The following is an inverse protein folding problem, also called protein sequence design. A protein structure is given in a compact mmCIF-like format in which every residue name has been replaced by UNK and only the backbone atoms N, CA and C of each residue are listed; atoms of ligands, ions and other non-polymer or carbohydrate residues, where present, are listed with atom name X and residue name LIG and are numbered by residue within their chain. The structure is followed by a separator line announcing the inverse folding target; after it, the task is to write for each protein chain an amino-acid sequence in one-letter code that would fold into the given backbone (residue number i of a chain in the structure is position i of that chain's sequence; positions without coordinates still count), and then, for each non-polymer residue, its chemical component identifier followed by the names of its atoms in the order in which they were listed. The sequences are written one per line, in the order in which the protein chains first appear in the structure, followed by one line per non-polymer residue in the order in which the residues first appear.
data_IF_407449687294
#
_entry.id   IF_407449687294
#
_cell.length_a   1.000
_cell.length_b   1.000
_cell.length_c   1.000
_cell.angle_alpha   90.00
_cell.angle_beta   90.00
_cell.angle_gamma   90.00
#
_symmetry.space_group_name_H-M   'P 1'
#
loop_
_entity.id
_entity.type
_entity.pdbx_description
1 polymer ?
#
# COMPACT_ATOMS: atom_id res chain seq x y z
N UNK A 1 -4.49 -16.68 -14.06
CA UNK A 1 -4.79 -17.92 -14.50
C UNK A 1 -4.87 -18.60 -12.86
N UNK A 2 -5.86 -19.55 -12.81
CA UNK A 2 -6.28 -19.80 -11.63
C UNK A 2 -4.99 -20.75 -11.56
N UNK A 3 -4.27 -21.40 -10.10
CA UNK A 3 -2.83 -22.02 -9.45
C UNK A 3 -3.52 -22.82 -8.18
N UNK A 4 -2.63 -23.94 -8.00
CA UNK A 4 -2.82 -24.56 -7.54
C UNK A 4 -3.00 -23.96 -5.81
N UNK A 5 -2.10 -22.71 -5.50
CA UNK A 5 -2.94 -22.03 -4.71
C UNK A 5 -3.85 -21.54 -4.20
N UNK A 6 -4.57 -21.27 -5.39
CA UNK A 6 -6.10 -20.63 -5.24
C UNK A 6 -7.07 -22.17 -5.14
N UNK A 7 -6.52 -22.82 -5.38
CA UNK A 7 -7.22 -23.84 -5.14
C UNK A 7 -7.38 -24.53 -3.79
N UNK A 8 -6.09 -24.38 -3.10
CA UNK A 8 -6.17 -24.79 -1.88
C UNK A 8 -6.44 -24.21 -0.89
N UNK A 9 -6.28 -22.48 -1.41
CA UNK A 9 -6.74 -21.51 -0.24
C UNK A 9 -8.61 -21.24 -0.25
N UNK A 10 -9.32 -22.05 -1.53
CA UNK A 10 -10.87 -22.10 -1.68
C UNK A 10 -10.86 -23.48 -0.85
N UNK A 11 -10.39 -24.47 -0.66
CA UNK A 11 -10.42 -25.49 0.14
C UNK A 11 -10.10 -25.66 1.87
N UNK A 12 -9.22 -24.60 1.86
CA UNK A 12 -9.52 -24.10 3.15
C UNK A 12 -10.80 -23.60 4.10
N UNK A 13 -11.61 -22.36 3.25
CA UNK A 13 -12.20 -21.92 3.35
C UNK A 13 -13.94 -23.36 3.22
N UNK A 14 -13.89 -24.37 2.73
CA UNK A 14 -14.85 -25.18 1.86
C UNK A 14 -15.69 -25.15 0.85
N UNK A 15 -14.72 -24.59 0.14
CA UNK A 15 -14.99 -23.91 -1.66
C UNK A 15 -14.39 -24.88 -2.41
N UNK A 16 -14.55 -24.98 -3.59
CA UNK A 16 -14.35 -25.36 -4.73
C UNK A 16 -14.65 -24.57 -6.16
N UNK A 17 -13.59 -24.57 -6.93
CA UNK A 17 -14.24 -23.51 -8.74
C UNK A 17 -15.22 -24.14 -9.19
N UNK A 18 -15.90 -24.81 -8.52
CA UNK A 18 -17.78 -25.26 -8.68
C UNK A 18 -18.65 -24.61 -8.37
N UNK A 19 -18.19 -24.25 -7.02
CA UNK A 19 -19.00 -23.82 -6.05
C UNK A 19 -19.64 -22.37 -6.63
N UNK A 20 -21.10 -21.69 -6.43
CA UNK A 20 -21.31 -21.08 -6.84
C UNK A 20 -22.31 -20.37 -5.51
N UNK A 21 -21.57 -18.94 -5.23
CA UNK A 21 -21.79 -18.41 -4.55
C UNK A 21 -23.36 -17.99 -4.27
N UNK A 22 -23.94 -17.77 -2.75
CA UNK A 22 -25.44 -16.52 -2.99
C UNK A 22 -25.01 -15.47 -3.31
N UNK A 23 -26.65 -15.10 -3.83
CA UNK A 23 -26.48 -13.88 -4.56
C UNK A 23 -25.68 -12.73 -2.71
N UNK A 24 -24.85 -11.91 -3.53
CA UNK A 24 -24.39 -10.76 -2.74
C UNK A 24 -23.11 -11.19 -1.74
N UNK A 25 -22.94 -12.49 -1.91
CA UNK A 25 -21.95 -13.60 -1.37
C UNK A 25 -20.75 -13.10 -1.61
N UNK A 26 -19.42 -12.55 -1.01
CA UNK A 26 -18.33 -13.02 -1.47
C UNK A 26 -17.48 -13.38 -0.51
N UNK A 27 -16.04 -13.94 -1.27
CA UNK A 27 -14.89 -14.53 -0.72
C UNK A 27 -13.69 -14.30 -1.39
N UNK A 28 -12.52 -14.21 0.32
CA UNK A 28 -10.98 -14.47 -0.52
C UNK A 28 -10.85 -15.38 -1.55
N UNK A 29 -9.95 -15.12 -3.15
CA UNK A 29 -9.77 -16.40 -3.81
C UNK A 29 -8.27 -16.83 -3.43
N UNK A 30 -7.65 -15.89 -2.52
CA UNK A 30 -6.63 -16.43 -2.29
C UNK A 30 -5.61 -15.70 -1.01
N UNK A 31 -4.51 -16.22 -0.43
CA UNK A 31 -4.30 -15.34 1.23
C UNK A 31 -3.25 -14.18 0.83
N UNK A 32 -2.94 -14.02 -0.31
CA UNK A 32 -1.90 -12.86 -0.68
C UNK A 32 -2.56 -12.27 -1.04
N UNK A 33 -2.08 -10.67 -0.06
CA UNK A 33 -2.45 -9.32 -0.94
C UNK A 33 -1.08 -8.34 -1.66
N UNK A 34 -1.86 -8.34 -2.61
CA UNK A 34 -1.01 -7.62 -4.00
C UNK A 34 -1.70 -7.48 -5.07
N UNK A 35 -1.24 -6.09 -5.94
CA UNK A 35 -2.13 -5.81 -7.48
C UNK A 35 -2.04 -6.91 -8.35
N UNK A 36 -0.83 -7.80 -8.32
CA UNK A 36 -0.39 -8.64 -8.92
C UNK A 36 -0.98 -9.99 -8.88
N UNK A 37 -1.39 -9.85 -7.92
CA UNK A 37 -2.39 -11.26 -7.17
C UNK A 37 -3.78 -10.87 -7.76
N UNK A 38 -4.22 -9.66 -8.13
CA UNK A 38 -5.72 -9.24 -8.48
C UNK A 38 -6.59 -9.13 -7.24
N UNK A 39 -5.54 -8.56 -6.10
CA UNK A 39 -5.97 -7.77 -4.95
C UNK A 39 -6.18 -6.08 -5.26
N UNK A 40 -6.83 -5.66 -4.77
CA UNK A 40 -7.43 -3.51 -4.99
C UNK A 40 -6.17 -2.99 -4.36
N UNK A 41 -6.12 -1.68 -4.37
CA UNK A 41 -4.92 -0.70 -3.96
C UNK A 41 -6.13 0.25 -3.77
N UNK A 42 -5.44 1.32 -2.64
CA UNK A 42 -6.44 1.86 -1.96
C UNK A 42 -5.82 2.89 -1.76
N UNK A 43 -5.85 4.20 -2.41
CA UNK A 43 -4.87 5.52 -1.88
C UNK A 43 -5.66 5.95 -1.01
N UNK A 44 -5.18 6.53 0.14
CA UNK A 44 -5.67 6.73 1.60
C UNK A 44 -4.99 8.06 2.15
N UNK A 45 -3.95 8.45 1.09
CA UNK A 45 -3.64 10.02 2.03
C UNK A 45 -3.91 10.88 2.65
N UNK A 46 -5.34 11.04 2.17
CA UNK A 46 -5.98 12.10 2.93
C UNK A 46 -6.45 11.82 3.59
N UNK A 47 -6.98 10.50 4.10
CA UNK A 47 -7.73 9.73 5.44
C UNK A 47 -7.06 9.09 5.97
N UNK A 48 -5.50 9.32 5.81
CA UNK A 48 -4.27 9.06 6.90
C UNK A 48 -4.25 10.10 7.63
N UNK A 49 -4.48 9.69 8.92
CA UNK A 49 -4.54 10.33 10.68
C UNK A 49 -2.79 10.91 10.33
N UNK A 50 -2.63 12.78 10.40
CA UNK A 50 -1.81 13.10 10.48
C UNK A 50 -0.19 13.07 11.50
N UNK A 51 -1.03 12.41 12.51
CA UNK A 51 0.19 11.90 13.48
C UNK A 51 1.11 10.85 12.60
N UNK A 52 0.38 10.17 11.81
CA UNK A 52 1.00 8.85 11.03
C UNK A 52 2.06 9.71 10.10
N UNK A 53 1.38 10.21 9.28
CA UNK A 53 2.59 11.10 8.16
C UNK A 53 3.46 11.66 9.42
N UNK A 54 3.71 12.57 10.04
CA UNK A 54 4.16 12.79 11.25
C UNK A 54 5.63 12.02 11.46
N UNK A 55 4.87 10.88 11.98
CA UNK A 55 6.32 9.88 12.36
C UNK A 55 7.31 8.84 11.33
N UNK A 56 6.21 8.91 9.92
CA UNK A 56 7.01 8.36 8.98
C UNK A 56 8.04 9.34 8.38
N UNK A 57 7.86 10.97 8.38
CA UNK A 57 8.74 11.74 8.12
C UNK A 57 9.76 11.76 9.08
N UNK A 58 9.64 11.86 10.42
CA UNK A 58 10.80 11.67 11.18
C UNK A 58 11.64 10.43 10.84
N UNK A 59 10.76 9.16 10.78
CA UNK A 59 11.39 8.03 10.44
C UNK A 59 12.36 8.47 8.85
N UNK A 60 11.75 8.81 8.21
CA UNK A 60 12.50 9.14 6.62
C UNK A 60 13.81 10.10 6.98
N UNK A 61 13.35 11.33 7.77
CA UNK A 61 14.82 11.85 8.66
C UNK A 61 16.07 11.27 9.16
N UNK A 62 15.64 10.08 10.09
CA UNK A 62 16.42 9.43 10.34
C UNK A 62 17.35 8.29 9.26
N UNK A 63 16.71 7.73 8.23
CA UNK A 63 17.25 7.30 6.85
C UNK A 63 18.36 8.05 6.30
N UNK A 64 18.08 9.47 5.72
CA UNK A 64 18.67 9.86 5.51
C UNK A 64 19.02 9.57 3.45
N UNK A 65 17.73 9.34 3.30
CA UNK A 65 17.42 8.88 1.63
C UNK A 65 16.75 10.01 1.00
N UNK A 66 16.92 10.14 -0.38
CA UNK A 66 16.08 11.28 -0.81
C UNK A 66 14.71 10.80 -1.00
N UNK A 67 14.50 9.56 -1.17
CA UNK A 67 13.25 9.04 -1.53
C UNK A 67 13.16 7.74 -0.95
N UNK A 68 12.04 7.56 -0.21
CA UNK A 68 11.78 6.31 0.80
C UNK A 68 10.22 5.98 1.06
N UNK A 69 9.43 4.99 0.59
CA UNK A 69 8.69 4.52 1.20
C UNK A 69 8.35 3.40 2.57
N UNK A 70 7.66 3.47 3.15
CA UNK A 70 7.76 2.80 4.42
C UNK A 70 6.44 1.98 4.61
N UNK A 71 6.44 0.46 4.54
CA UNK A 71 5.51 -0.29 4.98
C UNK A 71 5.47 -0.72 6.22
N UNK A 72 4.05 -0.26 6.88
CA UNK A 72 3.69 -0.42 8.22
C UNK A 72 2.41 -1.37 8.01
N UNK A 73 2.30 -1.85 9.29
CA UNK A 73 1.15 -2.38 9.68
C UNK A 73 0.18 -1.47 10.88
N UNK A 74 -1.07 -1.12 10.96
CA UNK A 74 -1.88 -0.48 12.14
C UNK A 74 -3.02 -1.41 11.56
N UNK A 75 -4.11 -1.07 12.82
CA UNK A 75 -5.27 -1.31 12.53
C UNK A 75 -6.59 -0.15 12.21
N UNK A 76 -6.30 0.81 12.39
CA UNK A 76 -7.19 2.06 11.59
C UNK A 76 -6.18 3.28 11.72
N UNK A 77 -5.89 3.17 9.91
CA UNK A 77 -5.33 4.62 9.56
C UNK A 77 -5.37 5.70 9.47
N UNK A 78 -7.27 5.84 10.04
CA UNK A 78 -7.50 7.28 10.63
C UNK A 78 -7.66 7.77 11.72
N UNK A 79 -6.92 6.69 12.67
CA UNK A 79 -6.82 6.91 13.96
C UNK A 79 -5.37 7.53 14.58
N UNK A 80 -5.21 8.16 15.69
CA UNK A 80 -3.81 8.62 16.14
C UNK A 80 -2.85 6.94 16.31
N UNK A 81 -1.89 6.90 15.82
CA UNK A 81 -0.82 5.68 16.17
C UNK A 81 -1.06 5.46 17.87
N UNK A 82 -0.58 6.59 18.32
CA UNK A 82 -0.21 6.10 20.19
C UNK A 82 -1.89 5.56 20.78
N UNK A 83 -2.38 5.13 19.74
CA UNK A 83 -3.71 4.64 20.50
C UNK A 83 -4.24 3.19 20.19
N UNK A 84 -3.48 2.63 19.28
CA UNK A 84 -3.32 1.11 18.53
C UNK A 84 -2.17 0.70 18.95
N UNK A 85 -2.38 -0.63 18.38
CA UNK A 85 -1.50 -1.48 17.89
C UNK A 85 -0.39 -1.36 16.92
N UNK A 86 0.53 -0.78 16.42
CA UNK A 86 1.07 -0.56 14.89
C UNK A 86 2.73 -0.54 14.97
N UNK A 87 2.94 -1.01 13.92
CA UNK A 87 4.68 -0.86 13.41
C UNK A 87 5.06 -0.63 12.14
N UNK A 88 6.50 -0.03 12.15
CA UNK A 88 7.03 -0.28 10.55
C UNK A 88 7.65 -1.55 10.20
N UNK A 89 6.92 -1.98 9.09
CA UNK A 89 7.80 -3.34 8.28
C UNK A 89 8.91 -3.33 8.11
N UNK A 90 9.03 -2.43 7.00
CA UNK A 90 10.24 -2.43 5.97
C UNK A 90 10.35 -0.38 5.47
N UNK A 91 11.57 -0.29 5.08
CA UNK A 91 11.70 0.79 4.43
C UNK A 91 12.50 0.47 3.34
N UNK A 92 11.77 0.98 1.97
CA UNK A 92 11.85 0.75 0.70
C UNK A 92 13.12 2.26 0.31
N UNK A 93 13.86 2.07 -0.49
CA UNK A 93 14.78 2.97 -1.09
C UNK A 93 14.43 3.33 -2.83
N UNK A 94 13.03 2.15 -2.91
CA UNK A 94 12.78 2.33 -4.77
C UNK A 94 11.00 1.80 -4.57
N UNK A 95 10.57 3.30 -3.90
CA UNK A 95 8.82 2.67 -3.53
C UNK A 95 7.76 2.36 -4.96
N UNK A 96 7.14 1.63 -4.80
CA UNK A 96 5.89 1.19 -5.89
C UNK A 96 5.27 2.84 -6.26
N UNK A 97 5.81 3.91 -6.84
CA UNK A 97 4.94 5.09 -7.04
C UNK A 97 3.82 4.98 -7.90
N UNK A 98 3.58 3.59 -8.85
CA UNK A 98 2.98 3.88 -9.05
C UNK A 98 0.97 3.29 -8.65
N UNK A 99 2.00 2.62 -7.49
CA UNK A 99 0.42 2.20 -6.40
C UNK A 99 -0.32 3.74 -6.26
N UNK A 100 0.51 4.43 -6.15
CA UNK A 100 -0.47 6.16 -5.62
C UNK A 100 -0.55 6.75 -6.80
N UNK A 101 0.15 6.85 -7.99
CA UNK A 101 -0.33 7.63 -9.42
C UNK A 101 -1.99 7.00 -9.75
N UNK A 102 -1.60 5.61 -9.53
CA UNK A 102 -2.99 4.88 -10.45
C UNK A 102 -3.34 3.70 -9.47
N UNK A 103 -4.10 4.36 -8.04
CA UNK A 103 -4.96 3.46 -7.45
C UNK A 103 -6.08 2.82 -8.04
N UNK A 104 -6.62 1.31 -7.60
CA UNK A 104 -8.09 0.90 -8.21
C UNK A 104 -9.15 1.64 -7.36
N UNK A 105 -8.91 2.22 -6.35
CA UNK A 105 -9.96 3.01 -5.44
C UNK A 105 -9.10 4.07 -4.71
N UNK A 106 -10.16 5.65 -4.68
CA UNK A 106 -9.19 6.32 -3.86
C UNK A 106 -8.84 7.90 -5.17
N UNK A 107 -8.26 8.42 -4.76
CA UNK A 107 -8.30 9.66 -5.42
C UNK A 107 -6.77 9.15 -6.03
N UNK A 108 -6.62 9.50 -7.02
CA UNK A 108 -5.28 9.51 -7.78
C UNK A 108 -4.18 10.73 -7.13
N UNK A 109 -2.89 10.04 -6.56
CA UNK A 109 -1.87 10.76 -6.26
C UNK A 109 -1.16 10.76 -7.04
N UNK A 110 -0.12 11.59 -8.18
CA UNK A 110 0.69 11.79 -8.43
C UNK A 110 1.91 12.17 -7.97
N UNK A 111 2.61 11.52 -7.17
CA UNK A 111 3.63 11.15 -6.79
C UNK A 111 5.21 11.53 -7.52
N UNK A 112 5.35 11.08 -8.68
CA UNK A 112 6.16 10.87 -9.29
C UNK A 112 6.69 12.28 -9.74
N UNK A 113 5.61 13.52 -9.96
CA UNK A 113 6.06 15.00 -9.79
C UNK A 113 6.56 15.45 -9.13
N UNK A 114 6.42 15.30 -7.54
CA UNK A 114 7.20 15.85 -6.79
C UNK A 114 8.76 15.23 -6.87
N UNK A 115 8.72 13.99 -6.97
CA UNK A 115 10.27 12.84 -7.42
C UNK A 115 10.66 13.96 -8.73
N UNK A 116 10.13 14.63 -9.76
CA UNK A 116 11.07 15.05 -10.52
C UNK A 116 11.11 16.54 -10.33
N UNK A 117 9.65 17.17 -9.72
CA UNK A 117 10.82 18.70 -9.11
C UNK A 117 11.48 18.27 -8.45
N UNK A 118 12.05 17.57 -7.02
CA UNK A 118 12.80 17.27 -6.48
C UNK A 118 14.38 17.50 -7.35
N UNK A 119 13.66 16.18 -8.25
CA UNK A 119 15.18 16.46 -9.65
C UNK A 119 15.31 17.84 -10.43
N UNK A 120 14.47 18.71 -10.59
CA UNK A 120 15.22 19.89 -11.33
C UNK A 120 15.65 20.45 -10.28
N UNK A 121 15.65 20.91 -8.76
CA UNK A 121 15.94 21.76 -8.15
C UNK A 121 17.39 21.01 -7.61
N UNK A 122 17.64 19.85 -7.90
CA UNK A 122 18.67 19.57 -7.42
C UNK A 122 19.65 19.35 -8.52
N UNK A 123 19.41 19.07 -9.82
CA UNK A 123 20.77 19.70 -11.05
C UNK A 123 20.73 21.54 -11.02
N UNK A 124 19.67 22.26 -10.78
CA UNK A 124 19.52 23.91 -10.67
C UNK A 124 21.23 24.00 -9.40
N UNK A 125 20.98 23.34 -8.32
CA UNK A 125 21.94 23.62 -7.49
C UNK A 125 23.26 23.22 -7.74
N UNK A 126 23.61 22.09 -8.74
CA UNK A 126 24.70 21.79 -9.46
C UNK A 126 25.27 22.64 -10.72
N UNK A 127 24.59 23.01 -11.10
CA UNK A 127 24.77 24.42 -11.93
C UNK A 127 25.25 25.65 -11.75
#
# INVERSE_FOLDING_TARGET
MITPAHIGFLGRQGYTLDTVLPRDVTIDVIEKIGVSYGGSSFECTDETHDDIKRVMEQAAAVVKDLLVGFDFIIEDITRAPAEQKWGIIECNSLPFLNLHHYPLIGKPNNVSKYVWDMWDEYLLRKA
#
